data_IF_417117859490
#
_entry.id   IF_417117859490
#
_cell.length_a   1.000
_cell.length_b   1.000
_cell.length_c   1.000
_cell.angle_alpha   90.00
_cell.angle_beta   90.00
_cell.angle_gamma   90.00
#
_symmetry.space_group_name_H-M   'P 1'
#
loop_
_entity.id
_entity.type
_entity.pdbx_description
1 polymer ?
#
# COMPACT_ATOMS: atom_id res chain seq x y z
N UNK A 1 15.96 -0.87 -1.26
CA UNK A 1 14.72 -1.17 -1.46
C UNK A 1 14.29 -2.79 -0.85
N UNK A 2 13.43 -2.26 -0.28
CA UNK A 2 13.33 -3.31 0.76
C UNK A 2 11.78 -4.03 -0.06
N UNK A 3 11.88 -5.26 -0.55
CA UNK A 3 10.68 -6.37 -0.89
C UNK A 3 9.77 -6.70 0.13
N UNK A 4 8.94 -5.92 0.54
CA UNK A 4 8.15 -6.20 1.37
C UNK A 4 7.03 -6.14 0.95
N UNK A 5 5.86 -7.30 1.95
CA UNK A 5 4.18 -7.54 1.08
C UNK A 5 3.49 -6.70 0.57
N UNK A 6 3.38 -6.02 1.86
CA UNK A 6 2.34 -4.49 2.22
C UNK A 6 3.40 -3.55 2.73
N UNK A 7 2.01 -2.56 2.46
CA UNK A 7 3.08 -1.26 3.32
C UNK A 7 3.61 -1.02 4.49
N UNK A 8 2.16 -1.99 5.56
CA UNK A 8 2.84 -2.12 6.68
C UNK A 8 4.21 -2.59 7.26
N UNK A 9 5.23 -3.18 6.06
CA UNK A 9 5.70 -3.73 6.37
C UNK A 9 7.16 -3.16 5.90
N UNK A 10 6.53 -2.63 4.84
CA UNK A 10 7.89 -1.52 4.10
C UNK A 10 8.35 -0.45 5.62
N UNK A 11 7.48 -0.22 6.54
CA UNK A 11 7.72 0.67 7.39
C UNK A 11 8.34 -0.28 8.76
N UNK A 12 8.70 -1.74 8.96
CA UNK A 12 9.06 -2.59 9.75
C UNK A 12 10.92 -1.97 10.55
N UNK A 13 11.49 -1.32 8.95
CA UNK A 13 12.61 -1.35 9.18
C UNK A 13 13.01 0.32 9.46
N UNK A 14 11.93 1.19 9.50
CA UNK A 14 12.26 2.61 9.56
C UNK A 14 12.39 2.96 11.02
N UNK A 15 13.50 3.99 11.62
CA UNK A 15 13.37 4.09 12.64
C UNK A 15 12.43 5.26 13.32
N UNK A 16 12.04 5.36 12.57
CA UNK A 16 10.66 7.46 12.19
C UNK A 16 9.01 6.47 12.79
N UNK A 17 8.77 5.40 12.03
CA UNK A 17 7.71 4.97 12.08
C UNK A 17 7.21 3.58 12.67
N UNK A 18 6.80 3.40 13.92
CA UNK A 18 6.23 1.99 14.24
C UNK A 18 4.50 1.47 13.54
N UNK A 19 4.92 -0.03 13.10
CA UNK A 19 3.69 -0.40 12.59
C UNK A 19 3.34 -1.49 14.13
N UNK A 20 2.30 -0.85 14.67
CA UNK A 20 1.25 -2.20 15.70
C UNK A 20 -0.06 -2.37 14.89
N UNK A 21 -0.86 -3.36 15.60
CA UNK A 21 -1.73 -3.94 15.25
C UNK A 21 -3.15 -2.80 16.07
N UNK A 22 -3.48 -2.22 14.64
CA UNK A 22 -4.74 -1.50 15.29
C UNK A 22 -6.17 -2.00 16.45
N UNK A 23 -6.06 -3.75 15.48
CA UNK A 23 -7.07 -4.63 16.24
C UNK A 23 -6.77 -6.10 16.53
N UNK A 24 -6.37 -6.71 17.00
CA UNK A 24 -6.15 -8.29 17.38
C UNK A 24 -6.58 -9.11 16.19
N UNK A 25 -7.83 -9.21 16.43
CA UNK A 25 -9.04 -10.09 15.59
C UNK A 25 -8.63 -10.03 14.14
N UNK A 26 -9.42 -8.65 13.64
CA UNK A 26 -9.18 -8.43 11.98
C UNK A 26 -7.55 -8.33 11.67
N UNK A 27 -6.73 -8.05 12.22
CA UNK A 27 -5.62 -8.02 11.92
C UNK A 27 -5.10 -6.48 10.97
N UNK A 28 -5.87 -5.62 11.49
CA UNK A 28 -5.83 -4.60 11.33
C UNK A 28 -4.27 -3.84 11.74
N UNK A 29 -3.81 -3.11 10.93
CA UNK A 29 -2.82 -2.50 10.92
C UNK A 29 -2.80 -0.97 11.28
N UNK A 30 -1.76 -0.33 12.47
CA UNK A 30 -1.92 0.96 12.15
C UNK A 30 -0.61 1.69 12.21
N UNK A 31 -0.30 2.97 11.97
CA UNK A 31 0.96 3.09 11.77
C UNK A 31 0.88 4.40 13.02
N UNK A 32 2.44 4.52 13.55
CA UNK A 32 2.60 5.45 14.78
C UNK A 32 3.86 6.40 14.51
N UNK A 33 3.31 7.97 14.35
CA UNK A 33 4.92 8.86 13.69
C UNK A 33 4.54 9.56 14.92
N UNK A 34 6.32 9.25 15.42
CA UNK A 34 6.76 10.73 16.53
C UNK A 34 5.72 9.51 17.77
N UNK A 35 5.42 8.55 18.29
CA UNK A 35 4.76 7.71 19.15
C UNK A 35 3.11 8.55 19.07
N UNK A 36 2.62 9.02 17.87
CA UNK A 36 1.52 9.32 18.33
C UNK A 36 0.51 8.09 17.50
N UNK A 37 -0.77 8.13 17.67
CA UNK A 37 -1.41 7.26 17.15
C UNK A 37 -1.88 7.49 15.76
N UNK A 38 -2.24 6.83 14.87
CA UNK A 38 -2.27 6.42 13.30
C UNK A 38 -3.24 8.26 12.97
N UNK A 39 -4.61 7.85 13.80
CA UNK A 39 -5.17 8.99 13.19
C UNK A 39 -4.62 10.97 13.09
N UNK A 40 -3.30 10.28 14.07
CA UNK A 40 -2.84 11.99 13.40
C UNK A 40 -1.87 12.18 12.30
N UNK A 41 -1.52 10.79 12.08
CA UNK A 41 -0.64 10.86 10.28
C UNK A 41 -1.40 11.11 9.19
N UNK A 42 -1.31 11.72 8.77
CA UNK A 42 -2.14 11.77 7.06
C UNK A 42 -1.04 11.39 6.09
N UNK A 43 -1.91 10.14 5.38
CA UNK A 43 -1.86 9.24 4.17
C UNK A 43 -1.92 9.59 2.90
N UNK A 44 -1.31 10.17 2.24
CA UNK A 44 -1.47 10.69 0.68
C UNK A 44 -0.95 9.79 -0.82
N UNK A 45 -1.79 9.83 -1.18
CA UNK A 45 -1.47 9.10 -2.57
C UNK A 45 -1.23 9.96 -3.56
N UNK A 46 0.33 10.09 -4.61
CA UNK A 46 0.76 11.04 -5.09
C UNK A 46 -0.03 12.59 -4.84
N UNK A 47 -0.05 12.72 -3.70
CA UNK A 47 -0.15 13.74 -2.87
C UNK A 47 -2.26 14.69 -2.56
N UNK A 48 -2.57 13.39 -2.81
CA UNK A 48 -3.83 13.22 -2.99
C UNK A 48 -4.22 12.77 -1.28
N UNK A 49 -5.24 13.39 -0.36
CA UNK A 49 -5.32 12.11 0.81
C UNK A 49 -6.09 10.92 0.51
N UNK A 50 -5.97 9.97 1.00
CA UNK A 50 -6.31 8.56 0.95
C UNK A 50 -6.53 7.99 2.25
N UNK A 51 -7.05 6.88 2.74
CA UNK A 51 -7.43 6.07 3.81
C UNK A 51 -7.37 7.11 4.95
N UNK A 52 -9.08 7.82 4.70
CA UNK A 52 -9.51 8.38 5.97
C UNK A 52 -10.72 7.51 6.62
N UNK A 53 -10.97 8.00 7.84
CA UNK A 53 -12.26 7.48 8.38
C UNK A 53 -11.95 6.06 8.98
N UNK A 54 -12.98 5.02 8.67
CA UNK A 54 -12.85 3.71 8.84
C UNK A 54 -12.34 2.97 7.97
N UNK A 55 -11.60 3.60 6.97
CA UNK A 55 -11.01 2.55 6.08
C UNK A 55 -8.98 2.77 6.39
N UNK A 56 -9.28 3.44 7.37
CA UNK A 56 -7.95 3.84 7.90
C UNK A 56 -7.04 2.67 8.71
N UNK A 57 -7.70 2.08 9.30
CA UNK A 57 -7.03 0.82 9.75
C UNK A 57 -6.48 -0.30 9.02
N UNK A 58 -7.13 -0.35 8.02
CA UNK A 58 -7.29 -1.78 6.80
C UNK A 58 -6.36 -0.42 5.88
N UNK A 59 -6.10 0.42 5.12
CA UNK A 59 -5.18 1.17 4.39
C UNK A 59 -4.04 0.44 3.90
N UNK A 60 -3.45 0.57 5.37
CA UNK A 60 -1.47 -0.37 4.98
C UNK A 60 -1.87 -1.50 4.49
N UNK A 61 -2.81 -2.39 4.66
CA UNK A 61 -2.61 -3.66 3.86
C UNK A 61 -2.93 -3.71 2.55
N UNK A 62 -3.84 -2.66 1.95
CA UNK A 62 -4.54 -2.50 0.71
C UNK A 62 -3.57 -1.64 0.02
N UNK A 63 -2.17 -1.61 0.09
CA UNK A 63 -1.35 -1.00 -0.78
C UNK A 63 -0.21 -1.93 -1.13
N UNK A 64 0.05 -2.87 -2.39
CA UNK A 64 0.88 -3.54 -2.12
C UNK A 64 2.31 -2.61 -2.25
N UNK A 65 3.53 -3.29 -1.34
CA UNK A 65 4.68 -2.47 -1.52
C UNK A 65 5.70 -2.26 -3.07
N UNK A 66 5.16 -3.45 -3.35
CA UNK A 66 6.27 -3.69 -4.83
C UNK A 66 5.19 -2.98 -5.72
N UNK A 67 4.28 -2.19 -5.39
CA UNK A 67 3.47 -1.00 -6.39
C UNK A 67 4.47 0.14 -6.47
N UNK A 68 5.07 0.68 -5.34
CA UNK A 68 5.75 1.78 -4.62
C UNK A 68 7.19 2.25 -5.40
N UNK A 69 7.05 2.89 -6.15
CA UNK A 69 8.51 3.78 -6.55
C UNK A 69 9.28 4.06 -5.21
N UNK A 70 8.26 4.87 -4.71
CA UNK A 70 9.01 5.78 -3.06
C UNK A 70 8.08 6.03 -2.18
N UNK A 71 8.45 5.91 -1.04
CA UNK A 71 7.55 6.81 0.42
C UNK A 71 8.01 8.14 0.62
N UNK A 72 7.31 8.68 0.67
CA UNK A 72 8.06 10.19 1.66
C UNK A 72 7.31 10.59 2.74
N UNK A 73 7.73 10.48 3.61
CA UNK A 73 7.53 10.52 5.19
C UNK A 73 8.03 11.89 5.52
N UNK A 74 7.17 12.95 5.63
CA UNK A 74 7.42 14.17 6.51
C UNK A 74 6.49 14.45 7.91
N UNK A 75 7.83 14.78 8.67
CA UNK A 75 7.64 14.51 10.49
C UNK A 75 7.16 15.91 11.06
N UNK A 76 6.03 16.07 11.55
CA UNK A 76 5.25 17.16 12.60
C UNK A 76 4.17 17.71 11.69
N UNK A 77 3.56 19.18 11.95
CA UNK A 77 2.68 19.53 11.40
C UNK A 77 2.79 19.82 9.99
N UNK A 78 1.86 19.76 9.22
CA UNK A 78 1.92 19.63 7.49
C UNK A 78 0.73 21.17 7.41
N UNK A 79 1.00 21.77 6.00
CA UNK A 79 -0.31 22.73 5.65
C UNK A 79 -1.30 21.90 5.79
N UNK A 80 -2.03 23.11 5.96
CA UNK A 80 -4.11 23.14 6.39
C UNK A 80 -4.89 22.25 5.08
N UNK A 81 -3.83 22.86 3.89
CA UNK A 81 -4.11 22.32 2.13
C UNK A 81 -4.57 21.02 2.31
N UNK A 82 -3.66 20.61 2.93
CA UNK A 82 -3.63 18.65 2.97
C UNK A 82 -4.93 18.27 4.04
N UNK A 83 -5.27 18.62 4.78
CA UNK A 83 -6.48 18.61 5.84
C UNK A 83 -5.91 18.64 7.17
N UNK A 84 -6.56 18.41 8.07
CA UNK A 84 -6.35 18.09 9.54
C UNK A 84 -5.98 17.64 10.57
N UNK A 85 -5.54 16.16 9.68
CA UNK A 85 -5.23 14.97 9.92
C UNK A 85 -3.16 14.88 10.51
N UNK A 86 -2.67 16.20 10.03
CA UNK A 86 -1.35 16.19 9.97
C UNK A 86 -0.98 16.80 11.16
N UNK A 87 -0.85 16.25 12.72
CA UNK A 87 -0.37 16.31 13.72
C UNK A 87 1.03 15.93 13.43
N UNK A 88 0.74 15.13 13.64
CA UNK A 88 2.31 13.86 13.38
C UNK A 88 3.09 13.75 12.18
N UNK A 89 2.60 13.98 11.01
CA UNK A 89 3.00 14.16 10.10
C UNK A 89 2.35 13.68 8.73
N UNK A 90 2.64 13.62 7.16
CA UNK A 90 2.56 12.73 7.03
C UNK A 90 3.28 11.77 5.72
N UNK A 91 2.76 10.50 5.49
CA UNK A 91 3.39 10.04 4.44
C UNK A 91 2.52 9.99 2.73
N UNK A 92 3.29 9.80 2.30
CA UNK A 92 3.11 10.08 0.93
C UNK A 92 3.31 9.22 0.16
N UNK A 93 2.85 8.28 -1.08
CA UNK A 93 3.11 7.29 -1.71
C UNK A 93 2.86 7.29 -3.24
N UNK A 94 4.30 7.46 -3.67
CA UNK A 94 4.26 7.27 -5.22
C UNK A 94 4.68 6.23 -5.33
N UNK A 95 3.25 5.93 -6.62
CA UNK A 95 3.46 5.00 -7.23
C UNK A 95 4.51 4.53 -8.60
N UNK A 96 4.75 3.44 -8.84
CA UNK A 96 5.28 3.35 -10.15
C UNK A 96 4.54 3.60 -11.39
N UNK A 97 4.92 4.56 -12.05
CA UNK A 97 4.71 5.38 -13.22
C UNK A 97 5.24 4.68 -14.75
N UNK A 98 4.33 5.16 -15.44
CA UNK A 98 4.82 4.05 -17.28
C UNK A 98 5.83 4.49 -17.74
N UNK A 99 6.52 5.88 -17.42
CA UNK A 99 7.36 6.43 -17.93
C UNK A 99 8.96 5.44 -17.53
N UNK A 100 8.89 5.66 -15.94
CA UNK A 100 9.74 4.94 -15.75
C UNK A 100 9.98 3.15 -15.50
N UNK A 101 8.77 2.67 -15.40
CA UNK A 101 8.92 1.07 -15.14
C UNK A 101 9.32 0.25 -16.47
N UNK A 102 9.53 -0.97 -16.14
CA UNK A 102 10.71 -1.78 -17.16
C UNK A 102 8.98 -2.48 -17.53
N UNK A 103 9.26 -3.12 -19.07
CA UNK A 103 8.41 -3.54 -19.79
C UNK A 103 7.63 -4.30 -18.95
N UNK A 104 8.35 -5.85 -18.42
CA UNK A 104 7.31 -6.55 -17.32
C UNK A 104 8.82 -6.88 -15.91
N UNK A 105 7.57 -6.73 -15.26
CA UNK A 105 8.34 -7.14 -13.65
C UNK A 105 7.09 -8.14 -12.93
N UNK A 106 7.87 -8.96 -12.46
CA UNK A 106 7.14 -10.03 -11.60
C UNK A 106 7.98 -10.63 -10.41
N UNK A 107 7.24 -10.84 -9.00
CA UNK A 107 7.91 -11.21 -8.21
C UNK A 107 6.75 -12.16 -7.33
N UNK A 108 7.19 -13.24 -6.95
CA UNK A 108 6.67 -14.32 -6.31
C UNK A 108 7.19 -14.17 -4.74
N UNK A 109 6.09 -14.41 -3.69
CA UNK A 109 6.95 -14.49 -2.67
C UNK A 109 6.06 -15.90 -1.84
N UNK A 110 6.64 -16.70 -0.93
CA UNK A 110 6.40 -18.34 -0.48
C UNK A 110 6.94 -17.65 1.02
N UNK A 111 5.90 -17.82 1.61
CA UNK A 111 6.75 -18.15 3.13
C UNK A 111 6.94 -19.51 4.13
N UNK A 112 7.52 -19.45 4.91
CA UNK A 112 7.26 -21.68 5.53
C UNK A 112 5.82 -21.22 6.33
N UNK A 113 4.97 -20.39 6.03
CA UNK A 113 4.12 -20.36 6.82
C UNK A 113 2.85 -20.41 5.88
N UNK A 114 3.21 -20.94 4.50
CA UNK A 114 2.27 -21.19 3.30
C UNK A 114 1.72 -19.68 2.94
N UNK A 115 2.13 -18.25 3.39
CA UNK A 115 1.43 -17.01 2.99
C UNK A 115 2.42 -16.83 1.48
N UNK A 116 1.49 -16.43 0.44
CA UNK A 116 1.89 -16.74 -1.09
C UNK A 116 1.31 -15.39 -1.13
N UNK A 117 2.58 -14.56 -2.28
CA UNK A 117 1.89 -13.31 -2.88
C UNK A 117 2.58 -13.59 -4.44
N UNK A 118 1.67 -12.86 -5.51
CA UNK A 118 2.15 -12.67 -6.63
C UNK A 118 2.16 -11.03 -6.69
N UNK A 119 2.85 -10.29 -7.85
CA UNK A 119 2.89 -8.92 -8.21
C UNK A 119 3.24 -9.39 -9.60
N UNK A 120 2.48 -8.24 -10.35
CA UNK A 120 2.96 -7.84 -11.65
C UNK A 120 2.83 -6.17 -12.03
N UNK A 121 4.14 -6.08 -12.69
CA UNK A 121 3.86 -4.79 -12.81
C UNK A 121 4.35 -4.55 -14.60
N UNK A 122 3.66 -3.95 -15.41
CA UNK A 122 3.92 -3.64 -17.01
C UNK A 122 3.70 -2.63 -16.99
N UNK A 123 4.39 -1.91 -18.09
CA UNK A 123 4.68 -0.52 -18.52
C UNK A 123 4.45 -0.73 -20.04
N UNK A 124 3.91 0.04 -20.89
CA UNK A 124 3.33 -0.50 -22.33
C UNK A 124 3.71 1.18 -22.49
N UNK A 125 4.62 1.49 -23.32
CA UNK A 125 4.24 2.53 -24.38
C UNK A 125 3.47 2.35 -26.12
N UNK A 126 2.23 3.15 -26.07
CA UNK A 126 1.76 3.46 -27.15
C UNK A 126 2.19 3.70 -28.08
N UNK A 127 2.56 5.01 -27.99
CA UNK A 127 3.00 6.05 -28.73
C UNK A 127 3.84 7.01 -28.24
N UNK A 128 4.39 7.78 -28.72
CA UNK A 128 4.82 8.67 -28.12
C UNK A 128 4.36 9.97 -26.95
N UNK A 129 2.92 9.96 -27.09
CA UNK A 129 2.04 10.47 -26.41
C UNK A 129 1.77 10.11 -25.34
N UNK A 130 1.35 8.89 -25.66
CA UNK A 130 0.90 7.39 -24.74
C UNK A 130 1.35 6.33 -24.10
N UNK A 131 0.90 6.50 -22.30
CA UNK A 131 1.74 5.61 -21.85
C UNK A 131 1.01 4.92 -20.75
N UNK A 132 0.99 3.35 -20.26
CA UNK A 132 -0.13 3.00 -19.52
C UNK A 132 0.87 2.24 -18.82
N UNK A 133 0.52 1.91 -17.70
CA UNK A 133 1.28 0.81 -16.60
C UNK A 133 -0.03 0.04 -16.28
N UNK A 134 0.37 -1.43 -15.92
CA UNK A 134 -0.98 -2.41 -15.08
C UNK A 134 0.07 -3.24 -14.01
N UNK A 135 -0.59 -2.38 -12.85
CA UNK A 135 -0.16 -3.42 -11.42
C UNK A 135 -1.35 -4.50 -11.17
N UNK A 136 -0.92 -5.53 -10.88
CA UNK A 136 -1.53 -6.86 -10.58
C UNK A 136 -0.94 -6.93 -9.12
N UNK A 137 -1.88 -7.28 -8.03
CA UNK A 137 -1.48 -8.06 -7.03
C UNK A 137 -2.07 -8.86 -6.38
N UNK A 138 -1.57 -10.65 -5.64
CA UNK A 138 -2.35 -11.21 -5.35
C UNK A 138 -1.81 -11.69 -3.85
N UNK A 139 -2.19 -11.70 -3.02
CA UNK A 139 -1.78 -12.30 -2.01
C UNK A 139 -3.04 -13.15 -1.29
N UNK A 140 -2.39 -14.43 -0.42
CA UNK A 140 -3.09 -15.84 0.06
C UNK A 140 -2.71 -16.00 1.32
N UNK A 141 -2.96 -15.41 2.76
CA UNK A 141 -2.83 -15.83 4.04
C UNK A 141 -3.43 -17.03 4.51
N UNK A 142 -2.74 -18.30 4.49
CA UNK A 142 -3.88 -19.77 5.24
C UNK A 142 -4.53 -19.23 6.40
N UNK A 143 -3.55 -18.37 7.35
CA UNK A 143 -4.07 -18.05 8.45
C UNK A 143 -3.91 -19.31 9.63
N UNK A 144 -5.08 -19.13 10.39
CA UNK A 144 -5.23 -20.58 11.09
C UNK A 144 -4.12 -21.01 11.99
N UNK A 145 -3.27 -20.15 12.45
CA UNK A 145 -2.75 -20.73 13.42
C UNK A 145 -2.80 -20.55 14.61
N UNK A 146 -2.95 -21.60 15.63
CA UNK A 146 -3.26 -20.76 16.93
C UNK A 146 -1.30 -21.52 17.60
N UNK A 147 -1.12 -20.34 18.06
CA UNK A 147 0.22 -20.47 18.73
C UNK A 147 0.55 -21.51 20.15
N UNK A 148 -1.11 -20.22 20.88
CA UNK A 148 -0.55 -20.81 22.31
C UNK A 148 -1.95 -21.53 22.59
N UNK A 149 -2.65 -22.21 21.50
CA UNK A 149 -3.43 -22.93 21.65
C UNK A 149 -4.78 -22.49 23.01
N UNK A 150 -5.59 -21.81 22.24
CA UNK A 150 -6.38 -21.09 23.27
C UNK A 150 -7.85 -21.05 22.15
N UNK A 151 -7.65 -21.66 21.37
CA UNK A 151 -8.56 -22.14 20.20
C UNK A 151 -8.75 -20.36 19.49
N UNK A 152 -8.45 -19.47 19.51
CA UNK A 152 -8.51 -18.46 18.55
C UNK A 152 -7.41 -18.32 17.47
N UNK A 153 -7.55 -18.11 16.46
CA UNK A 153 -6.73 -17.72 15.51
C UNK A 153 -5.49 -16.61 15.78
N UNK A 154 -4.16 -17.15 15.91
CA UNK A 154 -3.40 -15.26 15.86
C UNK A 154 -3.29 -14.99 14.38
N UNK A 155 -3.34 -15.04 13.47
CA UNK A 155 -3.40 -14.02 12.45
C UNK A 155 -4.71 -14.80 11.68
N UNK A 156 -5.36 -13.63 11.10
CA UNK A 156 -6.85 -14.27 9.82
C UNK A 156 -6.28 -14.78 8.44
N UNK A 157 -7.42 -15.81 8.29
CA UNK A 157 -7.52 -16.12 6.60
C UNK A 157 -7.91 -15.22 5.97
N UNK A 158 -6.49 -14.70 5.22
CA UNK A 158 -7.32 -13.79 4.03
C UNK A 158 -6.57 -13.82 2.94
N UNK A 159 -7.56 -13.32 2.03
CA UNK A 159 -6.95 -13.17 0.64
C UNK A 159 -7.54 -12.51 -0.34
N UNK A 160 -6.53 -11.79 -0.79
CA UNK A 160 -6.30 -10.20 -1.45
C UNK A 160 -6.06 -10.46 -2.70
N UNK A 161 -6.76 -9.57 -3.38
CA UNK A 161 -6.46 -8.93 -4.56
C UNK A 161 -6.48 -7.99 -4.88
N UNK A 162 -5.31 -6.99 -5.66
CA UNK A 162 -5.23 -5.80 -5.94
C UNK A 162 -5.06 -6.06 -7.44
N UNK A 163 -6.35 -4.77 -8.29
CA UNK A 163 -5.55 -4.54 -9.79
C UNK A 163 -5.50 -2.55 -10.02
N UNK A 164 -4.42 -2.41 -10.57
CA UNK A 164 -4.86 -1.35 -11.05
C UNK A 164 -4.08 -0.55 -12.38
N UNK A 165 -4.75 -0.01 -13.28
CA UNK A 165 -4.27 0.37 -14.19
C UNK A 165 -4.11 1.80 -14.55
N UNK A 166 -3.04 2.20 -14.91
CA UNK A 166 -3.01 4.39 -15.04
C UNK A 166 -2.34 4.34 -16.21
N UNK A 167 -2.66 5.14 -16.46
CA UNK A 167 -2.36 6.05 -17.86
C UNK A 167 -1.87 7.27 -17.67
N UNK A 168 -1.00 7.67 -18.71
CA UNK A 168 -0.18 8.95 -18.79
C UNK A 168 0.17 9.03 -20.17
N UNK A 169 -0.69 10.54 -20.24
CA UNK A 169 -1.04 11.40 -21.53
C UNK A 169 0.08 12.37 -21.57
N UNK A 170 1.18 12.77 -22.53
CA UNK A 170 1.83 14.01 -22.37
C UNK A 170 1.94 14.53 -24.11
N UNK A 171 1.18 16.22 -23.74
CA UNK A 171 0.96 16.68 -25.18
C UNK A 171 2.43 17.26 -25.45
N UNK A 172 2.69 18.18 -26.45
CA UNK A 172 3.87 18.31 -26.93
C UNK A 172 4.05 19.40 -26.64
N UNK A 173 3.36 20.90 -25.91
CA UNK A 173 3.40 21.84 -25.29
C UNK A 173 3.69 21.14 -24.12
N UNK A 174 3.88 20.40 -23.07
CA UNK A 174 4.18 20.19 -22.05
C UNK A 174 3.08 19.89 -21.16
N UNK A 175 1.89 19.86 -21.01
CA UNK A 175 0.31 19.26 -20.77
C UNK A 175 0.48 18.16 -20.24
N UNK A 176 0.12 17.77 -18.90
CA UNK A 176 0.16 16.27 -19.12
C UNK A 176 -1.39 15.47 -18.30
N UNK A 177 -1.70 15.39 -18.96
CA UNK A 177 -2.71 14.19 -18.29
C UNK A 177 -3.07 12.66 -17.58
N UNK A 178 -3.22 12.52 -16.43
CA UNK A 178 -2.98 11.29 -15.82
C UNK A 178 -4.73 10.88 -15.39
N UNK A 179 -4.46 9.62 -15.49
CA UNK A 179 -5.96 9.09 -15.09
C UNK A 179 -5.67 7.62 -14.39
N UNK A 180 -6.55 6.49 -13.80
CA UNK A 180 -6.84 5.45 -13.84
C UNK A 180 -7.77 4.83 -13.34
N UNK A 181 -7.52 3.70 -13.18
CA UNK A 181 -8.66 3.17 -11.98
C UNK A 181 -7.92 1.87 -10.94
N UNK A 182 -8.59 1.40 -9.96
CA UNK A 182 -8.11 0.81 -8.92
C UNK A 182 -8.93 -0.39 -8.58
N UNK A 183 -9.04 -1.40 -8.87
CA UNK A 183 -9.91 -2.35 -8.04
C UNK A 183 -9.32 -3.32 -6.62
N UNK A 184 -10.09 -3.76 -5.57
CA UNK A 184 -9.80 -4.51 -4.74
C UNK A 184 -10.88 -5.02 -4.11
N UNK A 185 -10.52 -6.41 -4.02
CA UNK A 185 -11.63 -7.78 -3.38
C UNK A 185 -10.12 -8.43 -1.93
N UNK A 186 -10.92 -7.75 -0.71
CA UNK A 186 -10.14 -8.79 -0.06
C UNK A 186 -11.42 -9.31 0.96
N UNK A 187 -10.84 -10.41 1.40
CA UNK A 187 -12.04 -11.64 2.25
C UNK A 187 -11.00 -12.02 3.26
N UNK A 188 -11.50 -11.73 4.43
CA UNK A 188 -10.95 -12.50 5.60
C UNK A 188 -11.95 -13.39 6.72
N UNK A 189 -11.39 -14.14 6.92
CA UNK A 189 -12.05 -14.71 7.96
C UNK A 189 -10.75 -15.08 9.41
N UNK A 190 -11.41 -13.92 10.49
CA UNK A 190 -10.93 -14.03 11.70
C UNK A 190 -11.69 -14.82 12.91
N UNK A 191 -11.60 -15.43 13.81
CA UNK A 191 -11.93 -16.19 15.03
C UNK A 191 -11.47 -16.66 15.95
#
# INVERSE_FOLDING_TARGET
KMACCNLAESFENSASITVGYADAITGARQIRLLGLSGIYTQMLDENRPIMRGIAAPFGLSYVPGQWLESIQIAKGPSSVINGLETISGQINLEHRKPTTEQPLFLNLFLSSKLRSEANIASSIQLNDKWSSVILGHFSKDPGGHDGNNDGFMDEPNATQFNLSNRWLYMANNGAQVRFGFKALTDDRVAG
#
